data_IF_147294448716
#
_entry.id   IF_147294448716
#
_cell.length_a   1.000
_cell.length_b   1.000
_cell.length_c   1.000
_cell.angle_alpha   90.00
_cell.angle_beta   90.00
_cell.angle_gamma   90.00
#
_symmetry.space_group_name_H-M   'P 1'
#
loop_
_entity.id
_entity.type
_entity.pdbx_description
1 polymer ?
#
# COMPACT_ATOMS: atom_id res chain seq x y z
N UNK A 1 -13.05 32.18 10.05
CA UNK A 1 -11.67 31.45 10.59
C UNK A 1 -11.30 30.21 9.77
N UNK A 2 -10.59 30.44 8.61
CA UNK A 2 -10.10 29.21 7.82
C UNK A 2 -9.44 28.22 9.22
N UNK A 3 -9.39 27.39 8.81
CA UNK A 3 -8.80 26.03 10.21
C UNK A 3 -7.30 26.13 9.02
N UNK A 4 -6.49 26.87 9.62
CA UNK A 4 -4.95 26.72 8.78
C UNK A 4 -4.72 25.08 8.20
N UNK A 5 -4.88 24.98 7.49
CA UNK A 5 -4.66 23.41 7.35
C UNK A 5 -2.95 22.86 6.52
N UNK A 6 -2.04 23.53 7.40
CA UNK A 6 -1.20 23.50 7.59
C UNK A 6 -0.23 21.84 7.02
N UNK A 7 -0.86 21.42 6.18
CA UNK A 7 -0.68 20.01 5.83
C UNK A 7 0.94 20.51 5.53
N UNK A 8 1.45 19.26 6.27
CA UNK A 8 2.99 18.85 6.25
C UNK A 8 2.93 17.94 5.32
N UNK A 9 2.98 18.86 4.18
CA UNK A 9 3.34 17.95 2.49
C UNK A 9 4.48 16.78 2.72
N UNK A 10 5.83 17.17 3.48
CA UNK A 10 6.68 16.76 4.13
C UNK A 10 6.87 15.00 4.54
N UNK A 11 6.00 15.20 5.82
CA UNK A 11 5.41 14.31 6.43
C UNK A 11 4.63 13.08 5.69
N UNK A 12 3.42 13.97 4.51
CA UNK A 12 2.50 13.38 3.82
C UNK A 12 3.20 12.40 2.84
N UNK A 13 4.31 12.79 2.29
CA UNK A 13 4.94 12.10 1.80
C UNK A 13 5.85 11.18 2.12
N UNK A 14 6.47 11.21 3.31
CA UNK A 14 7.07 10.44 4.12
C UNK A 14 6.38 9.04 4.22
N UNK A 15 4.80 9.23 4.81
CA UNK A 15 4.10 8.20 5.00
C UNK A 15 3.75 7.42 3.60
N UNK A 16 3.88 8.33 2.49
CA UNK A 16 2.73 7.46 1.30
C UNK A 16 4.50 6.43 1.15
N UNK A 17 5.82 7.21 1.19
CA UNK A 17 6.68 6.42 0.80
C UNK A 17 6.92 5.13 1.91
N UNK A 18 6.96 5.81 2.75
CA UNK A 18 6.31 4.40 3.67
C UNK A 18 5.62 3.02 3.63
N UNK A 19 4.51 3.98 3.12
CA UNK A 19 3.56 2.36 2.78
C UNK A 19 4.04 1.85 1.24
N UNK A 20 4.43 2.60 0.42
CA UNK A 20 4.81 1.90 -0.47
C UNK A 20 6.22 0.78 -0.54
N UNK A 21 6.88 1.39 0.60
CA UNK A 21 8.24 0.32 0.85
C UNK A 21 7.53 -0.78 1.12
N UNK A 22 6.41 -0.53 2.13
CA UNK A 22 6.45 -1.30 3.23
C UNK A 22 5.73 -2.85 2.07
N UNK A 23 4.57 -2.14 1.05
CA UNK A 23 4.25 -2.86 0.23
C UNK A 23 4.93 -3.56 -0.53
N UNK A 24 6.50 -3.03 -0.84
CA UNK A 24 6.57 -4.05 -1.66
C UNK A 24 7.45 -4.54 -1.30
N UNK A 25 7.81 -4.70 -0.02
CA UNK A 25 8.63 -5.58 1.30
C UNK A 25 7.51 -6.80 1.77
N UNK A 26 6.34 -6.97 1.84
CA UNK A 26 5.87 -7.72 1.75
C UNK A 26 5.57 -8.27 0.38
N UNK A 27 5.37 -7.90 -0.71
CA UNK A 27 4.88 -8.43 -1.77
C UNK A 27 6.22 -9.18 -2.44
N UNK A 28 7.22 -9.14 -2.51
CA UNK A 28 8.76 -9.59 -2.30
C UNK A 28 8.22 -10.83 -1.36
N UNK A 29 8.19 -11.00 -0.07
CA UNK A 29 8.00 -11.92 0.62
C UNK A 29 7.15 -13.04 0.49
N UNK A 30 6.04 -12.44 -0.24
CA UNK A 30 4.52 -13.11 -0.34
C UNK A 30 5.26 -13.91 -1.65
N UNK A 31 5.75 -13.15 -2.63
CA UNK A 31 6.18 -13.94 -4.13
C UNK A 31 7.20 -15.27 -3.31
N UNK A 32 8.09 -15.13 -2.76
CA UNK A 32 9.24 -16.08 -2.10
C UNK A 32 8.54 -17.18 -1.67
N UNK A 33 7.50 -16.78 -0.39
CA UNK A 33 6.74 -17.55 0.57
C UNK A 33 5.97 -18.50 -0.85
N UNK A 34 5.23 -18.36 -1.55
CA UNK A 34 4.62 -18.76 -2.41
C UNK A 34 5.61 -19.85 -3.23
N UNK A 35 6.33 -19.13 -4.00
CA UNK A 35 7.04 -20.24 -4.51
C UNK A 35 7.83 -20.96 -3.92
N UNK A 36 8.38 -21.15 -2.48
CA UNK A 36 8.94 -22.02 -1.51
C UNK A 36 7.59 -23.16 -1.44
N UNK A 37 6.85 -22.52 -1.34
CA UNK A 37 5.23 -23.60 -0.80
C UNK A 37 5.08 -24.23 -1.99
N UNK A 38 5.19 -23.32 -3.21
CA UNK A 38 4.55 -24.48 -4.82
C UNK A 38 5.63 -25.38 -5.20
N UNK A 39 6.78 -25.21 -4.67
CA UNK A 39 8.75 -25.93 -4.85
C UNK A 39 7.92 -26.86 -3.83
N UNK A 40 7.43 -27.29 -2.66
CA UNK A 40 7.01 -27.87 -2.21
C UNK A 40 6.19 -29.30 -2.61
N UNK A 41 4.85 -28.53 -3.18
CA UNK A 41 3.85 -29.12 -3.77
C UNK A 41 4.19 -29.99 -4.97
N UNK A 42 4.16 -31.09 -4.94
CA UNK A 42 5.06 -31.95 -6.20
C UNK A 42 6.45 -32.48 -5.97
N UNK A 43 6.57 -32.39 -4.83
CA UNK A 43 8.00 -32.88 -4.39
C UNK A 43 7.91 -34.06 -3.92
N UNK A 44 8.30 -34.97 -3.12
CA UNK A 44 8.60 -36.03 -2.27
C UNK A 44 7.60 -35.86 -1.33
N UNK A 45 7.17 -34.60 -1.07
CA UNK A 45 6.31 -34.37 0.86
C UNK A 45 5.32 -34.55 0.27
N UNK A 46 4.14 -35.91 0.37
CA UNK A 46 3.23 -36.33 0.35
C UNK A 46 2.18 -37.25 1.58
N UNK A 47 1.34 -36.60 1.63
CA UNK A 47 -0.11 -37.28 2.87
C UNK A 47 -0.72 -35.99 3.40
N UNK A 48 -1.43 -36.55 4.82
CA UNK A 48 -2.39 -35.75 5.14
C UNK A 48 -2.16 -34.39 6.17
N UNK A 49 -0.40 -34.35 6.15
CA UNK A 49 -0.25 -32.97 6.96
C UNK A 49 0.37 -31.94 5.48
N UNK A 50 1.05 -32.63 4.35
CA UNK A 50 1.27 -31.57 2.98
C UNK A 50 0.10 -30.93 2.96
N UNK A 51 -1.25 -31.90 2.61
CA UNK A 51 -2.42 -31.47 2.08
C UNK A 51 -3.19 -30.67 3.11
N UNK A 52 -2.93 -30.39 4.59
CA UNK A 52 -3.69 -29.69 5.27
C UNK A 52 -2.39 -28.58 5.30
N UNK A 53 -1.47 -28.45 5.08
CA UNK A 53 -0.69 -27.38 4.92
C UNK A 53 -0.74 -26.77 3.62
N UNK A 54 -1.51 -26.97 2.68
CA UNK A 54 -1.33 -26.58 1.22
C UNK A 54 -2.88 -26.28 1.38
N UNK A 55 -3.71 -26.69 1.78
CA UNK A 55 -5.01 -26.15 2.05
C UNK A 55 -5.04 -24.93 3.23
N UNK A 56 -4.27 -24.94 3.89
CA UNK A 56 -4.09 -23.51 4.97
C UNK A 56 -3.66 -22.54 4.09
N UNK A 57 -2.56 -22.79 3.41
CA UNK A 57 -1.74 -21.33 2.91
C UNK A 57 -2.58 -20.95 1.73
N UNK A 58 -3.35 -21.95 1.11
CA UNK A 58 -4.31 -21.46 -0.18
C UNK A 58 -5.55 -20.89 0.25
N UNK A 59 -6.10 -21.28 1.43
CA UNK A 59 -7.80 -20.99 1.85
C UNK A 59 -7.45 -19.74 2.97
N UNK A 60 -5.92 -19.71 3.57
CA UNK A 60 -6.10 -18.38 4.56
C UNK A 60 -5.27 -17.74 4.78
N UNK A 61 -3.42 -18.18 4.38
CA UNK A 61 -2.34 -17.51 4.58
C UNK A 61 -2.38 -16.71 2.97
N UNK A 62 -2.32 -17.13 2.26
CA UNK A 62 -2.18 -16.16 1.18
C UNK A 62 -3.18 -15.28 0.54
N UNK A 63 -4.84 -15.62 0.67
CA UNK A 63 -5.64 -14.70 0.69
C UNK A 63 -5.71 -13.06 1.23
N UNK A 64 -4.96 -13.49 2.95
CA UNK A 64 -4.91 -12.79 3.52
C UNK A 64 -3.87 -11.29 3.49
N UNK A 65 -2.86 -12.36 3.05
CA UNK A 65 -1.34 -11.99 2.53
C UNK A 65 -1.93 -10.59 1.52
N UNK A 66 -2.58 -11.40 0.34
CA UNK A 66 -3.05 -10.38 -0.71
C UNK A 66 -3.51 -9.31 -0.02
N UNK A 67 -4.42 -9.34 0.66
CA UNK A 67 -5.46 -8.34 1.06
C UNK A 67 -4.93 -7.51 1.68
N UNK A 68 -3.74 -7.51 2.69
CA UNK A 68 -2.94 -6.59 3.18
C UNK A 68 -1.82 -5.85 2.53
N UNK A 69 -1.29 -6.59 0.98
CA UNK A 69 -0.86 -5.61 0.42
C UNK A 69 -1.61 -5.06 -0.09
N UNK A 70 -2.96 -5.32 -1.08
CA UNK A 70 -4.35 -4.54 -1.37
C UNK A 70 -4.38 -2.81 -0.16
N UNK A 71 -4.68 -3.47 0.68
CA UNK A 71 -4.92 -1.90 1.74
C UNK A 71 -3.65 -1.31 1.75
N UNK A 72 -1.97 -1.64 1.71
CA UNK A 72 -1.44 -0.57 1.91
C UNK A 72 -1.47 0.16 0.49
N UNK A 73 -1.69 -0.68 -0.73
CA UNK A 73 -1.20 -0.01 -1.77
C UNK A 73 -2.91 1.49 -1.61
N UNK A 74 -4.11 1.17 -1.70
CA UNK A 74 -5.18 1.74 -1.02
C UNK A 74 -4.96 2.89 0.03
N UNK A 75 -4.43 2.57 0.86
CA UNK A 75 -3.74 3.80 1.77
C UNK A 75 -2.78 4.95 1.29
N UNK A 76 -1.79 4.26 0.25
CA UNK A 76 -0.41 5.04 -0.30
C UNK A 76 -1.26 6.21 -1.41
N UNK A 77 -2.48 5.05 -2.22
CA UNK A 77 -3.35 5.74 -3.36
C UNK A 77 -4.06 7.21 -2.41
N UNK A 78 -4.91 6.69 -1.11
CA UNK A 78 -5.93 7.60 -1.01
C UNK A 78 -4.71 9.02 -0.41
N UNK A 79 -3.93 8.52 0.36
CA UNK A 79 -2.49 9.57 0.71
C UNK A 79 -2.44 10.75 -0.13
N UNK A 80 -1.91 9.98 -1.52
CA UNK A 80 -1.48 10.77 -2.74
C UNK A 80 -2.35 11.31 -3.26
N UNK A 81 -3.75 11.08 -3.27
CA UNK A 81 -5.37 12.09 -3.55
C UNK A 81 -5.23 13.37 -2.72
N UNK A 82 -4.67 12.96 -1.61
CA UNK A 82 -5.18 13.89 0.12
C UNK A 82 -4.03 14.98 -0.88
N UNK A 83 -2.92 14.83 -1.03
CA UNK A 83 -1.83 16.00 -0.99
C UNK A 83 -1.99 16.51 -2.24
N UNK A 84 -2.58 15.71 -3.72
CA UNK A 84 -3.11 16.31 -5.02
C UNK A 84 -4.10 17.56 -4.39
N UNK A 85 -4.74 17.11 -4.07
CA UNK A 85 -6.03 18.13 -3.58
C UNK A 85 -5.81 19.24 -2.66
N UNK A 86 -4.43 19.16 -1.85
CA UNK A 86 -4.30 20.33 -0.84
C UNK A 86 -3.48 21.10 -1.61
N UNK A 87 -2.44 20.51 -2.64
CA UNK A 87 -1.41 20.73 -3.39
C UNK A 87 -2.50 21.62 -4.19
N UNK A 88 -3.28 21.47 -5.06
CA UNK A 88 -4.41 22.26 -6.08
C UNK A 88 -5.11 23.35 -5.51
N UNK A 89 -5.68 23.35 -4.02
CA UNK A 89 -6.52 24.01 -3.85
C UNK A 89 -5.65 25.78 -3.19
N UNK A 90 -4.62 25.00 -2.77
CA UNK A 90 -3.28 26.18 -2.76
C UNK A 90 -3.13 26.77 -4.20
N UNK A 91 -2.76 26.03 -5.04
CA UNK A 91 -2.24 26.72 -6.35
C UNK A 91 -3.38 27.63 -6.63
N UNK A 92 -4.62 27.74 -6.74
CA UNK A 92 -6.00 27.97 -7.46
C UNK A 92 -5.68 29.17 -6.03
N UNK A 93 -5.84 29.02 -4.83
CA UNK A 93 -5.95 30.49 -3.53
C UNK A 93 -4.13 31.08 -4.48
N UNK A 94 -3.22 31.13 -4.63
CA UNK A 94 -2.09 31.65 -4.82
C UNK A 94 -2.94 32.66 -6.19
N UNK A 95 -3.01 31.89 -7.17
CA UNK A 95 -3.51 32.31 -8.61
C UNK A 95 -4.64 33.42 -8.46
N UNK A 96 -5.23 33.56 -7.16
CA UNK A 96 -6.47 34.43 -7.59
C UNK A 96 -5.78 35.72 -6.75
N UNK A 97 -5.42 35.94 -5.73
CA UNK A 97 -4.43 36.63 -5.16
C UNK A 97 -3.44 37.13 -6.18
N UNK A 98 -2.39 36.51 -6.90
CA UNK A 98 -1.67 37.37 -7.40
C UNK A 98 -2.55 37.69 -8.47
N UNK A 99 -3.62 37.46 -9.15
CA UNK A 99 -4.64 38.10 -9.82
C UNK A 99 -5.42 39.59 -9.53
N UNK A 100 -5.67 39.36 -8.45
CA UNK A 100 -5.80 40.66 -7.66
C UNK A 100 -4.86 41.93 -7.63
N UNK A 101 -4.10 41.18 -7.26
CA UNK A 101 -2.81 42.36 -6.80
C UNK A 101 -1.75 42.89 -7.79
N UNK A 102 -2.20 42.99 -8.80
CA UNK A 102 -1.43 43.03 -10.60
C UNK A 102 -2.54 44.60 -10.78
#
# INVERSE_FOLDING_TARGET
>A
MADLLQVNYDEMQGIIKMLETEKGDIEQLFQQTRQMAESLHGSQWVGEAADRFFGEMNSFVFPRTQKMIYALDVAAGVAKQIVQIINQADEETKGFFTGIGG
#
